data_IF_158521129078
#
_entry.id   IF_158521129078
#
_cell.length_a   1.000
_cell.length_b   1.000
_cell.length_c   1.000
_cell.angle_alpha   90.00
_cell.angle_beta   90.00
_cell.angle_gamma   90.00
#
_symmetry.space_group_name_H-M   'P 1'
#
loop_
_entity.id
_entity.type
_entity.pdbx_description
1 polymer ?
#
# COMPACT_ATOMS: atom_id res chain seq x y z
N UNK A 1 48.63 44.02 -28.59
CA UNK A 1 47.70 43.46 -29.73
C UNK A 1 48.88 42.16 -30.74
N UNK A 2 47.49 40.96 -30.98
CA UNK A 2 47.78 40.10 -32.56
C UNK A 2 49.00 39.65 -31.80
N UNK A 3 49.17 37.97 -32.15
CA UNK A 3 48.38 36.72 -31.91
C UNK A 3 48.93 35.78 -32.27
N UNK A 4 47.83 34.16 -32.05
CA UNK A 4 48.00 32.99 -32.38
C UNK A 4 49.28 32.73 -32.82
N UNK A 5 50.17 31.42 -32.20
CA UNK A 5 49.46 30.23 -31.99
C UNK A 5 50.14 28.78 -33.19
N UNK A 6 50.25 27.76 -31.94
CA UNK A 6 49.92 26.54 -33.00
C UNK A 6 51.44 25.73 -32.78
N UNK A 7 51.27 24.10 -33.01
CA UNK A 7 52.42 23.26 -33.45
C UNK A 7 53.50 22.82 -32.30
N UNK A 8 53.11 21.57 -31.51
CA UNK A 8 52.76 20.26 -32.31
C UNK A 8 53.34 18.87 -30.74
N UNK A 9 52.12 18.43 -31.33
CA UNK A 9 51.86 17.09 -30.78
C UNK A 9 53.28 16.29 -30.38
N UNK A 10 53.09 15.95 -28.52
CA UNK A 10 53.53 14.18 -28.66
C UNK A 10 53.11 13.87 -27.70
N UNK A 11 52.14 12.30 -28.14
CA UNK A 11 51.67 11.27 -27.30
C UNK A 11 52.24 10.74 -26.26
N UNK A 12 51.88 10.65 -25.04
CA UNK A 12 52.54 9.62 -24.19
C UNK A 12 50.79 8.09 -23.73
N UNK A 13 51.03 7.36 -24.91
CA UNK A 13 50.26 6.33 -24.05
C UNK A 13 50.42 5.98 -23.04
N UNK A 14 49.81 5.86 -21.71
CA UNK A 14 49.29 4.72 -20.82
C UNK A 14 48.24 4.22 -20.48
N UNK A 15 48.18 3.12 -21.67
CA UNK A 15 47.45 1.91 -21.55
C UNK A 15 47.55 1.33 -19.73
N UNK A 16 46.15 2.06 -19.14
CA UNK A 16 46.39 1.18 -17.47
C UNK A 16 44.62 0.56 -17.33
N UNK A 17 44.52 -0.43 -17.53
CA UNK A 17 43.25 -1.03 -17.14
C UNK A 17 41.94 -0.39 -16.66
N UNK A 18 41.15 -0.27 -16.82
CA UNK A 18 39.59 -0.20 -16.10
C UNK A 18 39.36 -1.59 -15.76
N UNK A 19 39.33 -1.45 -14.10
CA UNK A 19 38.58 -2.94 -13.26
C UNK A 19 37.11 -2.44 -13.65
N UNK A 20 36.39 -3.34 -14.60
CA UNK A 20 35.18 -3.02 -14.84
C UNK A 20 35.09 -3.81 -13.06
N UNK A 21 34.68 -3.51 -12.13
CA UNK A 21 33.84 -3.69 -11.22
C UNK A 21 32.02 -4.03 -11.72
N UNK A 22 31.91 -5.49 -11.92
CA UNK A 22 30.78 -5.74 -12.16
C UNK A 22 30.09 -6.20 -10.40
N UNK A 23 29.21 -5.15 -10.07
CA UNK A 23 28.65 -4.97 -8.64
C UNK A 23 27.45 -5.77 -9.05
N UNK A 24 27.81 -7.26 -9.12
CA UNK A 24 26.63 -7.93 -9.01
C UNK A 24 26.08 -7.94 -7.69
N UNK A 25 25.49 -6.88 -7.41
CA UNK A 25 24.28 -6.75 -5.72
C UNK A 25 22.85 -7.53 -6.00
N UNK A 26 23.12 -8.37 -5.49
CA UNK A 26 21.48 -9.29 -5.18
C UNK A 26 20.81 -8.75 -6.21
N UNK A 27 19.72 -9.80 -6.82
CA UNK A 27 18.35 -9.50 -6.82
C UNK A 27 18.15 -9.98 -5.72
N UNK A 28 16.91 -9.32 -5.47
CA UNK A 28 16.13 -9.49 -3.90
C UNK A 28 15.36 -8.32 -3.57
N UNK A 29 16.07 -7.36 -4.53
CA UNK A 29 15.03 -5.94 -4.02
C UNK A 29 13.65 -6.08 -4.67
N UNK A 30 12.59 -6.61 -3.83
CA UNK A 30 11.41 -5.98 -4.28
C UNK A 30 11.17 -4.73 -4.63
N UNK A 31 10.95 -4.36 -5.83
CA UNK A 31 10.94 -3.21 -6.47
C UNK A 31 9.57 -1.98 -5.56
N UNK A 32 9.99 -1.08 -5.17
CA UNK A 32 9.36 -0.64 -4.27
C UNK A 32 8.23 -0.26 -4.40
N UNK A 33 6.86 -0.85 -3.92
CA UNK A 33 5.51 -0.43 -4.20
C UNK A 33 4.54 0.73 -4.58
N UNK A 34 4.16 1.11 -5.51
CA UNK A 34 3.93 2.19 -5.65
C UNK A 34 2.62 2.80 -4.84
N UNK A 35 2.62 4.51 -4.45
CA UNK A 35 2.02 4.95 -3.49
C UNK A 35 0.75 5.10 -4.48
N UNK A 36 -0.37 5.34 -4.08
CA UNK A 36 -1.50 5.66 -5.04
C UNK A 36 -2.41 6.74 -3.94
N UNK A 37 -3.20 7.52 -5.21
CA UNK A 37 -3.64 8.82 -4.25
C UNK A 37 -5.08 8.18 -4.86
N UNK A 38 -6.10 6.94 -5.20
CA UNK A 38 -6.72 6.50 -5.16
C UNK A 38 -7.11 4.84 -4.99
N UNK A 39 -8.29 4.93 -4.62
CA UNK A 39 -9.39 3.62 -4.83
C UNK A 39 -9.44 3.41 -6.17
N UNK A 40 -9.26 2.17 -6.89
CA UNK A 40 -9.77 1.70 -8.18
C UNK A 40 -10.11 0.70 -7.98
N UNK A 41 -11.70 0.40 -7.82
CA UNK A 41 -12.13 -0.62 -7.83
C UNK A 41 -13.55 -0.98 -8.43
N UNK A 42 -14.08 -1.91 -8.46
CA UNK A 42 -15.47 -2.92 -8.96
C UNK A 42 -16.22 -2.78 -7.84
N UNK A 43 -17.59 -2.62 -7.45
CA UNK A 43 -18.51 -3.02 -6.95
C UNK A 43 -19.06 -3.98 -7.88
N UNK A 44 -19.59 -5.37 -7.60
CA UNK A 44 -19.75 -6.85 -7.43
C UNK A 44 -20.94 -6.82 -6.44
N UNK A 45 -22.45 -6.22 -6.74
CA UNK A 45 -23.29 -6.46 -6.19
C UNK A 45 -24.59 -7.30 -6.81
N UNK A 46 -25.19 -8.14 -6.18
CA UNK A 46 -26.48 -8.30 -6.93
C UNK A 46 -27.50 -7.82 -6.36
N UNK A 47 -28.61 -7.24 -7.90
CA UNK A 47 -29.60 -6.90 -7.67
C UNK A 47 -29.47 -4.96 -8.36
N UNK A 48 -30.30 -4.04 -7.35
CA UNK A 48 -30.01 -2.56 -8.21
C UNK A 48 -28.35 -2.03 -8.17
N UNK A 49 -28.21 -1.91 -9.21
CA UNK A 49 -26.65 -1.13 -9.07
C UNK A 49 -26.33 0.17 -8.64
N UNK A 50 -25.50 0.04 -7.63
CA UNK A 50 -25.37 1.89 -6.91
C UNK A 50 -24.89 2.95 -7.97
N UNK A 51 -25.23 3.68 -7.95
CA UNK A 51 -25.27 4.91 -9.02
C UNK A 51 -23.60 6.03 -8.11
N UNK A 52 -23.78 5.58 -7.09
CA UNK A 52 -22.18 6.58 -6.28
C UNK A 52 -21.57 5.70 -4.97
N UNK A 53 -20.28 5.85 -4.70
CA UNK A 53 -19.68 4.92 -3.39
C UNK A 53 -19.36 5.98 -2.69
N UNK A 54 -18.87 5.88 -1.48
CA UNK A 54 -17.79 6.48 -0.39
C UNK A 54 -17.14 5.87 0.42
N UNK A 55 -16.24 6.44 0.83
CA UNK A 55 -15.57 6.19 2.11
C UNK A 55 -16.71 6.18 3.20
N UNK A 56 -16.53 5.14 4.49
CA UNK A 56 -16.86 5.63 5.84
C UNK A 56 -16.99 6.67 6.20
N UNK A 57 -17.85 7.48 6.92
CA UNK A 57 -17.81 8.36 7.58
C UNK A 57 -17.07 8.35 8.89
N UNK A 58 -15.46 8.64 8.72
CA UNK A 58 -14.52 8.64 10.11
C UNK A 58 -14.01 10.10 9.60
N UNK A 59 -13.33 10.67 10.78
CA UNK A 59 -13.26 11.83 11.11
C UNK A 59 -12.02 12.27 10.19
N UNK A 60 -12.03 13.58 9.49
CA UNK A 60 -10.87 13.60 8.45
C UNK A 60 -11.08 13.26 7.14
N UNK A 61 -11.94 12.05 7.19
CA UNK A 61 -12.03 11.34 6.12
C UNK A 61 -13.01 12.19 4.61
N UNK A 62 -13.04 12.39 3.73
CA UNK A 62 -13.84 12.85 2.40
C UNK A 62 -14.77 11.41 2.46
N UNK A 63 -15.73 11.79 2.57
CA UNK A 63 -17.05 10.54 2.72
C UNK A 63 -17.90 11.43 1.37
N UNK A 64 -17.17 12.39 0.76
CA UNK A 64 -18.26 12.78 -0.68
C UNK A 64 -18.62 11.34 -1.57
N UNK A 65 -19.65 11.24 -2.12
CA UNK A 65 -19.87 9.94 -2.80
C UNK A 65 -19.24 10.02 -4.49
N UNK A 66 -19.26 9.54 -4.91
CA UNK A 66 -18.07 9.62 -6.22
C UNK A 66 -18.96 8.54 -7.10
N UNK A 67 -19.12 8.78 -8.88
CA UNK A 67 -20.12 7.99 -9.43
C UNK A 67 -19.60 6.38 -9.76
N UNK A 68 -20.31 5.33 -9.65
CA UNK A 68 -19.94 4.26 -10.07
C UNK A 68 -20.68 3.89 -11.33
N UNK A 69 -19.53 3.87 -12.29
CA UNK A 69 -19.94 3.75 -13.50
C UNK A 69 -20.87 2.21 -13.72
N UNK A 70 -21.76 2.14 -14.79
CA UNK A 70 -22.76 1.05 -15.32
C UNK A 70 -21.68 -0.61 -15.43
N UNK A 71 -20.51 -0.58 -15.31
CA UNK A 71 -20.10 -1.72 -15.36
C UNK A 71 -19.69 -2.16 -13.39
N UNK A 72 -20.27 -1.10 -12.86
CA UNK A 72 -19.73 -1.21 -11.48
C UNK A 72 -18.19 -0.16 -11.04
N UNK A 73 -17.14 0.08 -12.02
CA UNK A 73 -15.99 0.31 -11.82
C UNK A 73 -16.13 1.92 -11.00
N UNK A 74 -15.06 2.24 -10.31
CA UNK A 74 -15.25 3.34 -9.27
C UNK A 74 -13.68 3.89 -9.61
N UNK A 75 -13.44 5.27 -9.41
CA UNK A 75 -12.40 5.81 -8.80
C UNK A 75 -12.46 6.55 -7.17
N UNK A 76 -12.10 6.45 -6.29
CA UNK A 76 -12.37 7.24 -4.89
C UNK A 76 -11.42 7.35 -4.69
N UNK A 77 -11.04 9.00 -4.31
CA UNK A 77 -9.98 9.74 -3.94
C UNK A 77 -10.04 8.84 -2.90
N UNK A 78 -8.20 8.63 -2.35
CA UNK A 78 -7.77 8.37 -1.01
C UNK A 78 -7.72 10.51 -0.11
N UNK A 79 -7.88 10.20 1.22
CA UNK A 79 -7.54 11.19 1.81
C UNK A 79 -5.93 12.02 1.11
N UNK A 80 -5.73 13.19 1.22
CA UNK A 80 -4.47 13.79 0.58
C UNK A 80 -3.36 13.73 1.81
N UNK A 81 -3.83 14.50 3.21
CA UNK A 81 -3.30 14.84 4.41
C UNK A 81 -3.64 14.16 5.43
N UNK A 82 -3.75 12.81 5.31
CA UNK A 82 -4.12 11.94 6.18
C UNK A 82 -3.45 12.22 7.56
N UNK A 83 -3.90 12.72 8.79
CA UNK A 83 -3.24 12.40 9.88
C UNK A 83 -3.01 11.26 10.97
N UNK A 84 -1.69 10.87 11.09
CA UNK A 84 -1.61 9.28 11.96
C UNK A 84 -2.69 8.89 12.96
N UNK A 85 -3.10 7.64 12.64
CA UNK A 85 -4.32 7.67 13.92
C UNK A 85 -3.15 6.67 14.96
N UNK A 86 -2.33 6.08 14.87
CA UNK A 86 -1.38 5.81 15.93
C UNK A 86 -1.23 4.37 15.68
N UNK A 87 -1.77 4.15 14.42
CA UNK A 87 -1.43 2.97 14.18
C UNK A 87 0.32 2.12 14.51
N UNK A 88 0.68 0.50 15.02
CA UNK A 88 1.77 0.93 15.34
C UNK A 88 1.77 -0.98 14.88
N UNK A 89 3.13 -1.15 14.21
CA UNK A 89 3.34 -2.90 14.34
C UNK A 89 4.13 -3.24 14.93
N UNK A 90 3.67 -4.65 15.37
CA UNK A 90 4.74 -4.88 16.39
C UNK A 90 3.70 -4.67 17.92
N UNK A 91 4.12 -5.64 19.12
CA UNK A 91 3.73 -5.00 20.69
C UNK A 91 4.80 -5.70 21.60
N UNK A 92 5.29 -4.58 22.38
CA UNK A 92 5.97 -4.98 23.37
C UNK A 92 5.92 -6.46 24.56
N UNK A 93 4.22 -6.06 24.54
CA UNK A 93 3.44 -7.34 25.39
C UNK A 93 3.24 -8.92 24.48
N UNK A 94 3.67 -9.13 23.53
CA UNK A 94 3.89 -10.52 22.43
C UNK A 94 5.19 -10.95 22.91
N UNK A 95 5.72 -12.45 22.30
CA UNK A 95 6.68 -13.28 22.34
C UNK A 95 6.79 -13.18 20.92
N UNK A 96 8.25 -12.97 20.61
CA UNK A 96 8.80 -12.42 18.84
C UNK A 96 9.56 -11.35 18.56
N UNK A 97 9.42 -11.00 17.63
CA UNK A 97 10.16 -9.80 17.27
C UNK A 97 9.60 -9.12 15.80
N UNK A 98 9.19 -8.00 15.53
CA UNK A 98 9.16 -7.10 14.86
C UNK A 98 10.15 -6.05 14.61
N UNK A 99 10.69 -5.84 13.80
CA UNK A 99 11.79 -4.70 13.50
C UNK A 99 11.22 -4.09 12.73
N UNK A 100 11.02 -2.06 12.74
CA UNK A 100 10.57 -1.24 11.71
C UNK A 100 11.90 -0.73 11.41
N UNK A 101 12.29 -0.51 9.84
CA UNK A 101 13.58 -0.14 9.54
C UNK A 101 13.40 1.68 9.87
N UNK A 102 12.54 2.19 9.70
CA UNK A 102 12.76 3.48 9.76
C UNK A 102 11.71 3.71 10.95
N UNK A 103 12.24 4.18 12.53
CA UNK A 103 10.92 4.59 13.44
C UNK A 103 10.27 5.62 13.53
N UNK A 104 11.25 6.21 12.81
CA UNK A 104 10.11 7.65 12.47
C UNK A 104 8.66 7.85 11.14
N UNK A 105 8.71 6.78 10.74
CA UNK A 105 7.66 6.47 10.14
C UNK A 105 6.16 6.10 11.08
N UNK A 106 5.13 7.00 10.41
CA UNK A 106 4.38 6.73 11.33
C UNK A 106 2.93 6.26 10.36
N UNK A 107 1.70 6.12 10.89
CA UNK A 107 1.07 5.50 9.82
C UNK A 107 -0.63 5.88 10.30
N UNK A 108 -1.29 6.11 9.16
CA UNK A 108 -2.81 5.56 9.27
C UNK A 108 -2.92 4.81 8.78
N UNK A 109 -4.63 4.04 9.16
CA UNK A 109 -4.90 3.31 8.54
C UNK A 109 -6.59 3.28 8.35
N UNK A 110 -6.95 3.56 6.92
CA UNK A 110 -8.68 3.42 6.50
C UNK A 110 -8.79 2.15 6.25
N UNK A 111 -9.92 1.84 7.25
CA UNK A 111 -10.61 0.55 6.93
C UNK A 111 -11.57 0.66 6.25
N UNK A 112 -11.13 0.23 4.85
CA UNK A 112 -11.43 -0.04 3.96
C UNK A 112 -11.50 -1.32 3.84
N UNK A 113 -11.82 -1.96 4.86
CA UNK A 113 -13.24 -3.32 4.69
C UNK A 113 -14.15 -2.67 4.35
N UNK A 114 -15.01 -1.34 4.75
CA UNK A 114 -16.15 -1.22 4.38
C UNK A 114 -16.55 0.04 4.04
N UNK A 115 -16.91 0.67 2.35
CA UNK A 115 -17.16 1.38 1.55
C UNK A 115 -19.17 1.72 1.09
N UNK A 116 -19.48 2.73 1.89
CA UNK A 116 -20.89 3.23 1.39
C UNK A 116 -21.42 2.87 0.29
N UNK A 117 -22.23 2.42 -0.23
CA UNK A 117 -23.54 2.41 -1.69
C UNK A 117 -24.37 3.20 -1.72
N UNK A 118 -24.81 4.17 -2.87
CA UNK A 118 -25.69 4.94 -2.64
C UNK A 118 -26.65 4.71 -3.82
N UNK A 119 -27.56 5.05 -4.02
CA UNK A 119 -28.58 5.09 -5.02
C UNK A 119 -29.34 6.33 -5.02
N UNK A 120 -29.55 7.03 -6.07
CA UNK A 120 -30.04 8.47 -6.20
C UNK A 120 -30.06 9.13 -4.69
N UNK A 121 -28.52 9.69 -4.32
CA UNK A 121 -28.60 10.15 -2.62
C UNK A 121 -29.05 9.12 -1.60
N UNK A 122 -29.42 8.13 -1.67
CA UNK A 122 -30.07 7.44 -0.45
C UNK A 122 -29.05 6.60 -0.26
N UNK A 123 -28.26 6.14 1.21
CA UNK A 123 -27.66 5.15 1.29
C UNK A 123 -28.31 3.46 1.44
N UNK A 124 -27.68 2.85 0.70
CA UNK A 124 -28.46 1.27 0.32
C UNK A 124 -27.36 0.51 1.42
N UNK A 125 -26.84 0.44 1.81
CA UNK A 125 -25.85 0.10 2.97
C UNK A 125 -24.09 -0.15 2.15
N UNK A 126 -23.45 -1.41 2.82
CA UNK A 126 -21.68 -1.14 2.29
C UNK A 126 -21.36 -2.37 1.98
N UNK A 127 -20.31 -2.31 1.24
CA UNK A 127 -19.21 -2.98 0.68
C UNK A 127 -18.24 -3.56 1.04
N UNK A 128 -17.33 -4.65 1.27
CA UNK A 128 -16.28 -5.07 1.38
C UNK A 128 -15.57 -5.71 0.81
N UNK A 129 -14.40 -5.55 0.63
CA UNK A 129 -13.00 -6.70 0.17
C UNK A 129 -12.71 -8.07 0.92
N UNK A 130 -13.71 -8.34 1.86
CA UNK A 130 -13.41 -9.75 2.70
C UNK A 130 -14.39 -10.58 1.83
N UNK A 131 -13.17 -11.98 1.90
CA UNK A 131 -13.33 -12.86 1.11
C UNK A 131 -13.25 -13.73 1.99
N UNK A 132 -14.43 -15.10 1.58
CA UNK A 132 -13.70 -16.20 2.35
C UNK A 132 -13.19 -17.48 1.33
N UNK A 133 -12.14 -18.00 1.46
CA UNK A 133 -12.12 -19.11 0.67
C UNK A 133 -11.83 -20.11 1.48
N UNK A 134 -12.15 -21.31 1.66
CA UNK A 134 -11.55 -22.29 2.33
C UNK A 134 -11.70 -21.54 3.89
N UNK A 135 -10.58 -22.11 4.83
CA UNK A 135 -10.84 -21.69 5.96
C UNK A 135 -9.67 -20.51 5.95
N UNK A 136 -9.92 -19.19 4.99
CA UNK A 136 -9.12 -18.22 4.79
C UNK A 136 -9.89 -17.32 4.99
N UNK A 137 -9.74 -16.39 5.62
CA UNK A 137 -10.07 -14.75 5.38
C UNK A 137 -9.10 -13.92 4.96
N UNK A 138 -9.69 -13.03 3.67
CA UNK A 138 -8.70 -12.16 3.20
C UNK A 138 -9.61 -11.02 3.14
N UNK A 139 -8.56 -9.84 3.63
CA UNK A 139 -9.06 -8.08 3.58
C UNK A 139 -7.81 -7.62 2.87
N UNK A 140 -8.20 -6.20 2.24
CA UNK A 140 -7.63 -5.24 1.50
C UNK A 140 -8.06 -3.90 2.86
N UNK A 141 -6.75 -3.60 2.86
CA UNK A 141 -6.75 -2.02 3.34
C UNK A 141 -5.41 -1.10 2.84
N UNK A 142 -6.10 -0.02 3.23
CA UNK A 142 -5.05 1.02 3.02
C UNK A 142 -4.26 1.73 3.78
N UNK A 143 -3.37 1.75 4.02
CA UNK A 143 -2.30 2.41 5.40
C UNK A 143 -1.24 3.65 4.28
N UNK A 144 -1.07 4.93 4.85
CA UNK A 144 -0.92 6.08 4.64
C UNK A 144 0.24 5.42 5.64
N UNK A 145 1.50 5.99 4.95
CA UNK A 145 2.91 5.59 6.15
C UNK A 145 3.51 7.39 5.79
N UNK A 146 4.02 7.67 6.55
CA UNK A 146 4.41 9.58 6.31
C UNK A 146 6.09 9.10 5.95
N UNK A 147 7.00 8.00 6.55
CA UNK A 147 8.10 8.06 5.28
C UNK A 147 8.22 6.54 4.97
N UNK A 148 8.95 6.08 3.85
CA UNK A 148 9.34 5.05 3.30
C UNK A 148 9.94 3.87 4.91
N UNK A 149 9.40 2.74 5.11
CA UNK A 149 9.69 2.06 5.83
C UNK A 149 9.28 0.34 5.41
N UNK A 150 10.29 -0.40 6.38
CA UNK A 150 10.04 -1.90 6.10
C UNK A 150 9.79 -2.07 7.33
N UNK A 151 8.43 -3.23 7.75
CA UNK A 151 7.82 -3.82 8.70
C UNK A 151 7.96 -5.11 8.10
N UNK A 152 9.32 -6.10 9.65
CA UNK A 152 9.82 -7.17 9.33
C UNK A 152 8.96 -7.87 10.52
N UNK A 153 8.76 -8.99 10.57
CA UNK A 153 8.94 -9.92 11.39
C UNK A 153 7.79 -10.65 11.93
N UNK A 154 7.56 -11.38 12.94
CA UNK A 154 6.40 -12.68 13.52
C UNK A 154 6.32 -12.61 14.97
N UNK A 155 5.17 -11.98 15.61
CA UNK A 155 4.96 -11.75 16.78
C UNK A 155 3.32 -13.08 17.31
N UNK A 156 3.64 -13.62 18.33
CA UNK A 156 2.96 -14.11 19.13
C UNK A 156 1.95 -13.18 20.13
N UNK A 157 1.20 -13.69 19.60
CA UNK A 157 -0.33 -12.32 20.70
C UNK A 157 -1.11 -13.41 20.80
N UNK A 158 -1.35 -13.46 22.50
CA UNK A 158 -2.33 -14.26 22.90
C UNK A 158 -2.23 -15.61 22.33
N UNK A 159 -3.55 -16.28 21.80
CA UNK A 159 -3.53 -17.04 20.97
C UNK A 159 -3.11 -16.98 19.10
N UNK A 160 -2.98 -15.66 18.80
CA UNK A 160 -2.62 -15.38 17.61
C UNK A 160 -1.46 -15.12 17.15
N UNK A 161 -0.78 -15.55 16.06
CA UNK A 161 0.63 -15.38 15.40
C UNK A 161 0.32 -14.32 14.48
N UNK A 162 0.96 -13.34 14.57
CA UNK A 162 0.87 -12.27 13.63
C UNK A 162 2.19 -12.18 13.08
N UNK A 163 1.95 -11.74 11.93
CA UNK A 163 3.22 -12.28 10.72
C UNK A 163 2.70 -10.79 9.97
N UNK A 164 4.22 -9.97 9.83
CA UNK A 164 4.15 -9.21 8.86
C UNK A 164 5.27 -8.86 7.74
N UNK A 165 5.25 -8.41 6.87
CA UNK A 165 5.58 -8.04 5.27
C UNK A 165 5.70 -7.17 4.70
N UNK A 166 5.44 -6.32 5.24
CA UNK A 166 5.20 -4.77 5.00
C UNK A 166 6.46 -3.79 4.48
N UNK A 167 6.00 -3.72 3.19
CA UNK A 167 6.92 -2.26 2.54
C UNK A 167 6.36 -1.25 1.65
N UNK A 168 6.57 -0.70 2.74
CA UNK A 168 5.88 0.96 2.81
C UNK A 168 6.65 1.84 1.80
N UNK A 169 5.72 2.82 0.90
CA UNK A 169 6.24 3.80 0.45
C UNK A 169 5.77 5.24 1.05
N UNK A 170 6.01 6.19 1.13
CA UNK A 170 5.64 7.16 1.30
C UNK A 170 4.46 7.48 0.70
N UNK A 171 3.25 7.70 1.54
CA UNK A 171 1.58 7.70 0.69
C UNK A 171 1.10 6.75 1.05
N UNK A 172 0.12 6.29 0.16
CA UNK A 172 -0.86 5.26 0.71
C UNK A 172 -0.30 3.68 -0.13
N UNK A 173 -0.34 2.64 0.42
CA UNK A 173 -0.27 1.85 0.47
C UNK A 173 -1.07 0.29 0.41
N UNK A 174 -1.30 -0.43 -0.71
CA UNK A 174 -2.00 -1.17 -0.19
C UNK A 174 -1.41 -2.65 0.50
N UNK A 175 -2.24 -2.81 1.70
CA UNK A 175 -2.24 -4.08 2.80
C UNK A 175 -3.24 -5.24 2.44
N UNK A 176 -2.45 -6.55 2.03
CA UNK A 176 -3.74 -7.28 2.31
C UNK A 176 -3.51 -8.32 3.59
N UNK A 177 -4.52 -8.42 4.08
CA UNK A 177 -4.61 -8.96 5.78
C UNK A 177 -4.97 -10.43 5.29
N UNK A 178 -4.69 -11.63 5.98
CA UNK A 178 -5.10 -13.08 5.44
C UNK A 178 -4.64 -13.66 6.94
N UNK A 179 -5.98 -14.36 7.56
CA UNK A 179 -6.22 -14.89 8.94
C UNK A 179 -6.34 -16.52 8.34
N UNK A 180 -5.38 -16.95 9.07
CA UNK A 180 -5.73 -18.67 8.31
C UNK A 180 -5.84 -19.25 9.99
N UNK A 181 -6.87 -19.78 10.34
CA UNK A 181 -6.86 -20.26 11.80
C UNK A 181 -6.45 -19.13 12.56
N UNK A 182 -5.64 -19.43 13.74
CA UNK A 182 -4.87 -18.15 14.20
C UNK A 182 -3.81 -17.68 13.94
N UNK A 183 -3.55 -17.76 12.64
CA UNK A 183 -2.03 -17.13 12.11
C UNK A 183 -2.39 -15.82 11.27
N UNK A 184 -2.58 -14.86 11.58
CA UNK A 184 -2.78 -13.25 10.94
C UNK A 184 -1.64 -12.97 10.22
N UNK A 185 -1.63 -12.57 8.95
CA UNK A 185 -0.20 -12.33 7.79
C UNK A 185 -1.26 -10.94 7.41
N UNK A 186 0.04 -9.85 7.65
CA UNK A 186 -0.11 -8.57 7.13
C UNK A 186 0.95 -8.44 5.75
N UNK A 187 0.41 -7.91 4.80
CA UNK A 187 1.79 -8.04 3.74
C UNK A 187 0.99 -6.93 2.92
N UNK A 188 2.56 -6.23 2.03
CA UNK A 188 2.11 -5.42 1.13
C UNK A 188 1.85 -6.01 -0.42
N UNK A 189 1.10 -5.49 -0.75
CA UNK A 189 0.34 -5.91 -2.24
C UNK A 189 0.92 -5.03 -3.31
N UNK A 190 0.69 -5.43 -4.60
CA UNK A 190 0.83 -3.90 -5.42
C UNK A 190 -0.44 -3.17 -5.33
N UNK A 191 -0.77 -1.90 -5.59
CA UNK A 191 -1.81 -1.41 -5.60
C UNK A 191 -2.78 -2.07 -7.18
N UNK A 192 -3.95 -2.59 -7.15
CA UNK A 192 -4.42 -3.16 -7.84
C UNK A 192 -5.91 -2.96 -8.13
N UNK A 193 -6.89 -3.18 -9.16
CA UNK A 193 -8.43 -3.36 -9.10
C UNK A 193 -8.68 -4.11 -7.64
N UNK A 194 -9.39 -3.54 -7.05
CA UNK A 194 -10.13 -4.45 -5.85
C UNK A 194 -11.85 -4.52 -6.36
N UNK A 195 -12.32 -6.15 -6.10
CA UNK A 195 -13.65 -6.08 -6.23
C UNK A 195 -14.23 -6.21 -4.72
N UNK A 196 -15.18 -5.30 -4.70
CA UNK A 196 -16.09 -5.03 -3.53
C UNK A 196 -17.55 -5.45 -3.77
N UNK A 197 -18.02 -6.54 -2.61
CA UNK A 197 -19.26 -7.05 -2.41
C UNK A 197 -20.29 -6.79 -1.34
N UNK A 198 -21.12 -7.27 -1.60
CA UNK A 198 -21.80 -7.18 -0.07
C UNK A 198 -21.24 -8.59 0.90
N UNK A 199 -21.45 -7.83 2.16
CA UNK A 199 -20.50 -9.23 2.75
C UNK A 199 -21.65 -10.45 3.21
#
# INVERSE_FOLDING_TARGET
MSSRAAHARSMNRILSLTVLTLALTSCGGTAPLPSTPFIVGQVDVAGLQPDAISHTAVEGVPHIPVPVALNGQFQLPLPADPSPDGTFYGSPLCSGTVIQSNTQAQFMTLSTDRLRLWHHGTLQGFVTTRRLQGDNVYTYEYVYATLPTIVRGEQLCGNVTKTFALDYQQGWNLVEWTLTGNHLTLGSVANQRLTWRRP
#
